data_IF_945155754028
#
_entry.id   IF_945155754028
#
_cell.length_a   1.000
_cell.length_b   1.000
_cell.length_c   1.000
_cell.angle_alpha   90.00
_cell.angle_beta   90.00
_cell.angle_gamma   90.00
#
_symmetry.space_group_name_H-M   'P 1'
#
loop_
_entity.id
_entity.type
_entity.pdbx_description
1 polymer ?
#
# COMPACT_ATOMS: atom_id res chain seq x y z
N UNK A 1 -15.88 0.60 -4.12
CA UNK A 1 -14.30 0.68 -4.03
C UNK A 1 -14.18 -0.92 -3.29
N UNK A 2 -12.85 -1.63 -2.96
CA UNK A 2 -12.96 -2.41 -2.75
C UNK A 2 -12.55 -2.91 -0.94
N UNK A 3 -11.80 -1.65 -1.14
CA UNK A 3 -11.75 -0.85 0.51
C UNK A 3 -10.04 -1.43 0.56
N UNK A 4 -9.70 -2.64 0.75
CA UNK A 4 -8.12 -3.22 0.70
C UNK A 4 -7.68 -4.30 -0.17
N UNK A 5 -7.75 -3.17 -1.66
CA UNK A 5 -7.13 -3.92 -2.71
C UNK A 5 -5.62 -3.58 -2.59
N UNK A 6 -5.22 -5.13 -2.10
CA UNK A 6 -3.44 -5.05 -2.09
C UNK A 6 -3.27 -6.53 -3.01
N UNK A 7 -1.96 -7.07 -3.23
CA UNK A 7 -1.97 -8.41 -3.68
C UNK A 7 -2.01 -9.23 -2.88
N UNK A 8 -2.27 -9.55 -1.73
CA UNK A 8 -2.34 -10.02 -0.08
C UNK A 8 -3.90 -11.09 -0.66
N UNK A 9 -5.22 -9.83 -1.34
CA UNK A 9 -6.19 -10.22 -1.22
C UNK A 9 -6.75 -10.74 -3.02
N UNK A 10 -5.72 -10.91 -3.77
CA UNK A 10 -5.71 -11.10 -5.56
C UNK A 10 -5.38 -12.88 -5.66
N UNK A 11 -6.17 -13.83 -5.43
CA UNK A 11 -5.75 -15.36 -5.79
C UNK A 11 -5.79 -15.66 -6.96
N UNK A 12 -5.30 -16.17 -7.80
CA UNK A 12 -5.17 -17.07 -9.11
C UNK A 12 -5.60 -18.20 -8.78
N UNK A 13 -6.81 -18.77 -9.09
CA UNK A 13 -7.27 -19.97 -8.99
C UNK A 13 -6.61 -20.79 -10.22
N UNK A 14 -6.56 -22.37 -10.07
CA UNK A 14 -6.09 -23.58 -10.48
C UNK A 14 -6.36 -23.03 -12.22
N UNK A 15 -7.51 -22.84 -12.15
CA UNK A 15 -8.26 -22.59 -13.61
C UNK A 15 -7.41 -21.25 -14.34
N UNK A 16 -6.78 -20.22 -14.25
CA UNK A 16 -6.34 -19.72 -14.03
C UNK A 16 -7.26 -17.98 -13.79
N UNK A 17 -8.36 -18.31 -13.62
CA UNK A 17 -9.22 -17.54 -13.11
C UNK A 17 -8.38 -16.36 -11.79
N UNK A 18 -8.63 -15.01 -11.34
CA UNK A 18 -8.01 -13.86 -10.63
C UNK A 18 -9.59 -13.77 -10.18
N UNK A 19 -9.28 -13.94 -8.50
CA UNK A 19 -10.62 -13.59 -7.75
C UNK A 19 -9.62 -13.00 -6.57
N UNK A 20 -10.85 -11.85 -5.83
CA UNK A 20 -10.52 -11.29 -5.36
C UNK A 20 -11.28 -11.24 -3.76
N UNK A 21 -10.17 -11.32 -2.51
CA UNK A 21 -10.28 -12.13 -1.20
C UNK A 21 -10.92 -10.41 -0.51
N UNK A 22 -11.53 -11.07 0.68
CA UNK A 22 -11.57 -10.08 1.85
C UNK A 22 -12.24 -9.02 1.29
N UNK A 23 -13.85 -9.38 1.28
CA UNK A 23 -14.49 -7.58 0.55
C UNK A 23 -15.17 -7.22 1.90
N UNK A 24 -15.05 -7.37 2.93
CA UNK A 24 -15.66 -7.08 4.09
C UNK A 24 -15.46 -5.04 4.48
N UNK A 25 -14.89 -4.98 3.65
CA UNK A 25 -14.52 -3.52 3.58
C UNK A 25 -15.34 -2.54 2.03
N UNK A 26 -15.86 -3.11 1.64
CA UNK A 26 -16.59 -2.77 0.21
C UNK A 26 -17.73 -1.85 0.73
N UNK A 27 -16.79 -1.30 0.06
CA UNK A 27 -17.80 0.55 0.25
C UNK A 27 -18.09 1.42 -0.98
N UNK A 28 -19.41 2.72 -0.66
CA UNK A 28 -18.79 3.84 -1.74
C UNK A 28 -17.90 4.62 -1.44
N UNK A 29 -16.76 5.19 -2.49
CA UNK A 29 -15.78 5.48 -2.12
C UNK A 29 -15.11 5.93 -3.31
N UNK A 30 -14.04 6.53 -3.05
CA UNK A 30 -13.34 7.03 -4.57
C UNK A 30 -12.46 6.06 -5.02
N UNK A 31 -12.78 5.39 -5.97
CA UNK A 31 -12.18 3.93 -7.01
C UNK A 31 -10.54 4.22 -6.60
N UNK A 32 -10.21 5.42 -6.51
CA UNK A 32 -8.65 5.88 -7.07
C UNK A 32 -7.80 5.55 -5.57
N UNK A 33 -8.62 4.90 -4.00
CA UNK A 33 -8.25 4.57 -2.90
C UNK A 33 -7.67 3.42 -3.16
N UNK A 34 -8.52 2.16 -4.07
CA UNK A 34 -8.03 0.62 -4.23
C UNK A 34 -6.56 0.67 -5.08
N UNK A 35 -6.38 1.88 -6.00
CA UNK A 35 -5.23 2.05 -6.98
C UNK A 35 -4.14 2.05 -6.15
N UNK A 36 -4.10 3.37 -4.85
CA UNK A 36 -3.07 3.80 -4.14
C UNK A 36 -2.14 2.77 -3.83
N UNK A 37 -2.77 1.96 -3.38
CA UNK A 37 -1.99 0.58 -2.75
C UNK A 37 -0.85 0.06 -3.28
N UNK A 38 -1.05 -0.13 -5.01
CA UNK A 38 0.41 -0.64 -5.74
C UNK A 38 0.88 0.66 -5.99
N UNK A 39 0.26 1.86 -6.26
CA UNK A 39 0.96 3.17 -6.62
C UNK A 39 2.26 3.18 -5.45
N UNK A 40 1.95 3.57 -4.22
CA UNK A 40 2.81 3.37 -3.02
C UNK A 40 3.67 2.55 -3.02
N UNK A 41 3.55 1.14 -3.57
CA UNK A 41 4.89 0.20 -3.68
C UNK A 41 5.41 0.37 -4.63
N UNK A 42 5.39 1.21 -5.74
CA UNK A 42 6.31 1.63 -6.13
C UNK A 42 7.19 3.69 -5.83
N UNK A 43 5.94 4.22 -5.38
CA UNK A 43 6.64 5.58 -5.16
C UNK A 43 6.82 5.92 -3.83
N UNK A 44 6.38 5.24 -2.88
CA UNK A 44 7.14 5.27 -1.30
C UNK A 44 8.16 4.42 -1.31
N UNK A 45 8.04 3.28 -1.87
CA UNK A 45 8.80 2.08 -0.89
C UNK A 45 9.71 1.07 -1.72
N UNK A 46 9.69 1.48 -3.32
CA UNK A 46 10.65 0.98 -4.41
C UNK A 46 10.22 -0.56 -3.83
N UNK A 47 9.39 -1.17 -3.85
CA UNK A 47 8.84 -2.42 -3.70
C UNK A 47 8.58 -2.85 -5.24
N UNK A 48 8.16 -2.43 -6.17
CA UNK A 48 7.73 -2.82 -7.33
C UNK A 48 8.88 -1.56 -8.62
N UNK A 49 9.20 -2.25 -9.89
CA UNK A 49 10.02 -1.40 -10.63
C UNK A 49 8.78 -0.20 -11.34
N UNK A 50 10.10 0.81 -11.97
CA UNK A 50 9.17 1.58 -12.36
C UNK A 50 8.31 0.86 -14.29
N UNK A 51 8.73 -0.44 -14.75
CA UNK A 51 8.52 -1.20 -15.63
C UNK A 51 6.74 -1.69 -15.23
N UNK A 52 7.00 -2.60 -13.87
CA UNK A 52 6.07 -2.99 -13.13
C UNK A 52 4.71 -2.26 -12.73
N UNK A 53 5.00 -0.90 -12.43
CA UNK A 53 4.04 -0.20 -11.94
C UNK A 53 3.46 0.12 -13.51
N UNK A 54 4.40 0.85 -14.44
CA UNK A 54 3.87 1.09 -15.97
C UNK A 54 2.97 -0.14 -16.13
N UNK A 55 3.36 -1.20 -16.48
CA UNK A 55 2.37 -2.41 -16.86
C UNK A 55 0.92 -2.27 -16.18
N UNK A 56 0.99 -2.36 -15.10
CA UNK A 56 -0.24 -2.14 -14.53
C UNK A 56 -0.93 -1.05 -14.33
N UNK A 57 -0.77 0.16 -15.30
CA UNK A 57 -1.65 1.45 -14.96
C UNK A 57 -2.22 1.03 -16.40
N UNK A 58 -0.70 0.48 -17.30
CA UNK A 58 -1.60 0.29 -18.99
C UNK A 58 -2.71 -0.49 -18.58
N UNK A 59 -2.41 -1.54 -18.04
CA UNK A 59 -4.08 -2.58 -17.77
C UNK A 59 -5.49 -1.94 -16.81
N UNK A 60 -5.03 -1.35 -15.99
CA UNK A 60 -6.00 -0.74 -15.21
C UNK A 60 -6.62 0.21 -16.11
N UNK A 61 -5.68 0.84 -17.04
CA UNK A 61 -6.29 2.43 -17.62
C UNK A 61 -5.97 3.76 -16.98
N UNK A 62 -5.52 3.75 -15.66
CA UNK A 62 -5.34 4.95 -15.34
C UNK A 62 -4.02 5.21 -14.22
N UNK A 63 -3.58 6.02 -14.11
CA UNK A 63 -2.63 6.20 -13.26
C UNK A 63 -2.63 7.25 -12.53
N UNK A 64 -2.83 6.60 -10.69
CA UNK A 64 -3.43 7.09 -9.96
C UNK A 64 -2.18 8.08 -9.20
N UNK A 65 -1.28 8.39 -9.51
CA UNK A 65 -0.39 9.47 -9.19
C UNK A 65 -0.48 10.75 -9.81
N UNK A 66 -1.25 10.36 -11.07
CA UNK A 66 -1.34 11.85 -11.98
C UNK A 66 -2.58 12.46 -11.25
N UNK A 67 -3.51 11.84 -10.28
CA UNK A 67 -4.76 13.01 -10.11
C UNK A 67 -4.41 14.06 -8.47
N UNK A 68 -5.22 14.58 -8.55
CA UNK A 68 -4.39 15.34 -7.83
C UNK A 68 -4.87 15.15 -5.91
N UNK A 69 -5.92 14.40 -6.04
CA UNK A 69 -6.04 13.75 -4.56
C UNK A 69 -5.02 12.54 -4.26
N UNK A 70 -3.93 12.52 -4.91
CA UNK A 70 -3.07 10.70 -4.89
C UNK A 70 -2.48 11.37 -3.30
N UNK A 71 -1.54 12.62 -3.37
CA UNK A 71 -0.79 13.04 -2.08
C UNK A 71 -1.85 12.53 -1.11
N UNK A 72 -3.01 13.06 -0.27
CA UNK A 72 -3.64 12.94 0.35
C UNK A 72 -3.97 11.50 0.82
N UNK A 73 -4.46 10.77 -0.19
CA UNK A 73 -4.60 9.10 -0.05
C UNK A 73 -3.24 8.39 0.15
N UNK A 74 -2.13 9.34 -0.55
CA UNK A 74 -1.27 8.23 -0.32
C UNK A 74 -0.48 8.47 1.29
N UNK A 75 -0.77 9.59 1.70
CA UNK A 75 -0.43 10.20 3.27
C UNK A 75 -1.42 9.41 4.29
N UNK A 76 -2.54 9.65 3.98
CA UNK A 76 -3.26 8.62 4.35
C UNK A 76 -3.16 7.06 4.98
N UNK A 77 -2.65 6.44 3.59
CA UNK A 77 -2.52 4.97 3.88
C UNK A 77 -1.29 4.73 4.46
N UNK A 78 -0.10 5.54 4.15
CA UNK A 78 1.49 5.36 4.73
C UNK A 78 1.14 5.94 6.27
N UNK A 79 0.39 6.62 6.69
CA UNK A 79 -0.29 6.68 8.55
C UNK A 79 -1.11 5.31 8.82
N UNK A 80 -1.93 5.42 8.32
CA UNK A 80 -2.44 3.60 8.49
C UNK A 80 -1.72 2.89 8.65
N UNK A 81 -0.77 2.22 7.80
CA UNK A 81 -0.30 1.51 7.90
C UNK A 81 1.10 1.32 9.13
N UNK A 82 1.09 3.07 8.90
CA UNK A 82 2.34 3.33 10.73
C UNK A 82 1.43 2.66 11.73
N UNK A 83 0.54 3.01 11.72
CA UNK A 83 -0.30 3.22 13.08
C UNK A 83 -0.94 1.40 13.13
N UNK A 84 -0.88 0.48 11.88
CA UNK A 84 -1.17 -0.91 12.50
C UNK A 84 0.11 -1.46 13.07
N UNK A 85 1.66 -0.97 12.86
CA UNK A 85 3.06 -1.40 12.92
C UNK A 85 2.88 -1.15 14.59
N UNK A 86 2.55 -0.22 15.19
CA UNK A 86 2.11 0.66 16.38
C UNK A 86 1.49 -0.45 16.97
N UNK A 87 0.83 -1.02 16.70
CA UNK A 87 -0.83 -1.65 17.27
C UNK A 87 0.02 -2.87 17.20
N UNK A 88 0.44 -3.91 16.12
CA UNK A 88 1.05 -4.99 16.40
C UNK A 88 2.16 -4.86 17.29
N UNK A 89 2.91 -4.07 17.52
CA UNK A 89 3.84 -3.98 18.10
C UNK A 89 4.08 -4.28 19.79
N UNK A 90 2.96 -3.76 19.98
CA UNK A 90 2.15 -4.13 21.59
C UNK A 90 2.38 -5.71 21.91
N UNK A 91 1.61 -6.74 20.88
CA UNK A 91 1.75 -8.06 21.52
C UNK A 91 2.64 -9.27 20.40
N UNK A 92 3.49 -8.40 19.24
CA UNK A 92 4.25 -8.89 18.79
C UNK A 92 5.76 -7.99 19.01
N UNK A 93 6.42 -7.99 19.58
CA UNK A 93 7.81 -7.69 19.90
C UNK A 93 8.60 -7.24 18.35
N UNK A 94 8.45 -8.57 17.52
CA UNK A 94 9.48 -8.49 16.69
C UNK A 94 9.08 -6.83 15.62
N UNK A 95 7.66 -6.50 15.54
CA UNK A 95 6.80 -5.53 15.04
C UNK A 95 7.68 -4.37 15.49
N UNK A 96 8.12 -4.35 16.30
CA UNK A 96 8.53 -2.63 16.60
C UNK A 96 9.80 -2.21 16.28
N UNK A 97 10.70 -2.84 15.70
CA UNK A 97 11.95 -2.09 14.79
C UNK A 97 10.96 -1.41 13.22
N UNK A 98 9.80 -2.19 13.32
CA UNK A 98 8.90 -1.92 11.74
C UNK A 98 8.38 -0.31 12.15
N UNK A 99 7.49 -0.69 13.20
CA UNK A 99 6.73 0.67 13.77
C UNK A 99 7.75 1.84 13.78
N UNK A 100 8.87 1.42 14.63
CA UNK A 100 9.62 2.51 14.84
C UNK A 100 10.40 3.64 13.42
N UNK A 101 11.21 2.26 12.41
CA UNK A 101 11.30 2.58 10.94
C UNK A 101 10.04 3.42 10.64
N UNK A 102 9.22 2.78 10.48
CA UNK A 102 7.96 3.82 9.65
C UNK A 102 7.62 5.26 10.04
N UNK A 103 7.77 5.11 11.53
CA UNK A 103 7.70 6.13 12.16
C UNK A 103 8.92 7.55 12.04
N UNK A 104 9.94 6.72 11.79
CA UNK A 104 11.05 7.70 11.17
C UNK A 104 11.04 8.17 10.06
N UNK A 105 10.71 7.44 9.33
CA UNK A 105 10.25 7.74 7.51
C UNK A 105 9.25 8.71 7.70
N UNK A 106 8.36 9.47 8.20
CA UNK A 106 6.68 9.60 8.38
C UNK A 106 7.58 11.42 8.81
N UNK A 107 8.23 11.33 9.71
CA UNK A 107 8.93 11.99 10.52
C UNK A 107 10.29 12.87 9.39
N UNK A 108 10.46 12.30 8.33
CA UNK A 108 11.28 13.24 7.65
C UNK A 108 13.13 12.77 7.99
N UNK A 109 13.43 11.94 8.95
CA UNK A 109 14.53 11.37 10.04
C UNK A 109 15.05 10.88 8.19
N UNK A 110 14.84 9.69 7.60
CA UNK A 110 15.28 8.99 6.19
C UNK A 110 15.55 9.60 5.09
N UNK A 111 15.59 10.71 5.15
CA UNK A 111 15.15 11.63 3.99
C UNK A 111 13.57 11.36 2.83
N UNK A 112 13.77 11.76 1.84
CA UNK A 112 12.47 11.80 0.88
C UNK A 112 12.24 10.23 0.46
N UNK A 113 10.75 10.79 0.07
CA UNK A 113 10.69 8.55 -0.55
C UNK A 113 11.41 8.64 -1.80
N UNK A 114 11.59 7.43 -2.37
CA UNK A 114 11.12 6.12 -1.78
C UNK A 114 11.88 5.64 -0.46
N UNK A 115 11.82 5.14 0.48
CA UNK A 115 12.18 4.23 1.66
C UNK A 115 12.20 3.12 1.35
N UNK A 116 12.94 2.29 1.72
CA UNK A 116 13.51 1.39 1.70
C UNK A 116 12.97 0.36 2.95
N UNK A 117 12.99 -0.60 3.22
CA UNK A 117 12.33 -1.30 4.40
C UNK A 117 11.29 -1.65 5.32
N UNK A 118 10.43 -1.24 4.35
CA UNK A 118 8.27 -1.24 4.75
C UNK A 118 8.62 -2.66 4.78
N UNK A 119 7.95 -3.83 4.97
CA UNK A 119 7.50 -5.06 5.33
C UNK A 119 6.40 -5.36 6.31
N UNK A 120 5.40 -6.45 6.25
CA UNK A 120 4.16 -6.59 5.99
C UNK A 120 4.55 -6.98 8.27
N UNK A 121 3.75 -6.66 8.65
CA UNK A 121 3.38 -6.40 9.93
C UNK A 121 2.79 -7.92 9.90
N UNK A 122 2.79 -8.78 11.48
CA UNK A 122 1.70 -9.60 11.48
C UNK A 122 0.74 -9.45 12.56
#
# INVERSE_FOLDING_TARGET
>A
MHGDAWVGNVVATDDGEVVLLDLERTSLGPPEWDTVHTAIKYSSFAQITAAQYRAFCDVYGHDVTTWDGFELLRDIREFRMTCMAAQTAVTTPADRSQADHRIACLRGKLGPRPWSGWRAVT
#
